data_IF_717611145234
#
_entry.id   IF_717611145234
#
_cell.length_a   1.000
_cell.length_b   1.000
_cell.length_c   1.000
_cell.angle_alpha   90.00
_cell.angle_beta   90.00
_cell.angle_gamma   90.00
#
_symmetry.space_group_name_H-M   'P 1'
#
loop_
_entity.id
_entity.type
_entity.pdbx_description
1 polymer ?
#
# COMPACT_ATOMS: atom_id res chain seq x y z
N UNK A 1 -0.07 -16.06 3.52
CA UNK A 1 -0.51 -15.84 4.62
C UNK A 1 0.84 -15.63 5.63
N UNK A 2 1.96 -16.80 5.40
CA UNK A 2 3.14 -17.02 5.76
C UNK A 2 4.01 -16.06 5.71
N UNK A 3 4.81 -15.99 4.34
CA UNK A 3 5.47 -14.69 4.14
C UNK A 3 4.85 -13.05 4.79
N UNK A 4 3.75 -12.88 4.63
CA UNK A 4 3.48 -11.61 5.44
C UNK A 4 4.11 -11.02 7.21
N UNK A 5 3.04 -12.47 7.53
CA UNK A 5 3.69 -12.75 8.95
C UNK A 5 4.70 -13.19 9.38
N UNK A 6 5.67 -13.38 8.86
CA UNK A 6 7.13 -13.73 8.62
C UNK A 6 7.27 -12.25 9.01
N UNK A 7 7.31 -11.49 7.45
CA UNK A 7 8.31 -10.12 7.43
C UNK A 7 7.77 -9.29 8.51
N UNK A 8 6.06 -9.02 9.01
CA UNK A 8 6.17 -7.98 9.80
C UNK A 8 6.88 -8.59 11.11
N UNK A 9 6.65 -10.02 11.77
CA UNK A 9 7.37 -9.92 13.10
C UNK A 9 8.63 -9.72 13.08
N UNK A 10 9.90 -10.31 11.67
CA UNK A 10 11.15 -9.72 11.62
C UNK A 10 11.11 -8.28 11.48
N UNK A 11 10.02 -7.63 11.32
CA UNK A 11 10.70 -6.17 11.15
C UNK A 11 9.71 -5.17 12.11
N UNK A 12 9.30 -5.20 13.27
CA UNK A 12 8.08 -4.92 13.95
C UNK A 12 8.33 -3.47 14.26
N UNK A 13 9.55 -3.00 14.29
CA UNK A 13 9.60 -1.25 14.47
C UNK A 13 9.21 -0.70 13.09
N UNK A 14 9.77 -1.37 11.64
CA UNK A 14 9.92 -0.88 10.14
C UNK A 14 8.26 -0.07 9.95
N UNK A 15 8.47 0.86 9.23
CA UNK A 15 6.70 1.49 8.75
C UNK A 15 6.10 0.34 7.54
N UNK A 16 5.10 0.25 7.71
CA UNK A 16 4.42 -1.28 6.64
C UNK A 16 4.64 -0.57 5.24
N UNK A 17 4.77 0.72 4.99
CA UNK A 17 5.41 0.50 3.14
C UNK A 17 6.30 0.58 3.06
N UNK A 18 7.67 0.62 4.16
CA UNK A 18 8.82 0.55 3.82
C UNK A 18 8.95 -1.10 4.03
N UNK A 19 8.24 -2.12 4.53
CA UNK A 19 8.67 -3.21 4.80
C UNK A 19 7.92 -3.86 3.07
N UNK A 20 6.53 -3.07 2.83
CA UNK A 20 6.00 -3.75 1.50
C UNK A 20 6.84 -3.30 0.23
N UNK A 21 8.14 -2.60 0.55
CA UNK A 21 9.14 -2.57 -0.79
C UNK A 21 10.33 -3.23 -1.14
N UNK A 22 10.33 -4.04 0.38
CA UNK A 22 11.54 -4.85 0.67
C UNK A 22 11.64 -6.07 -0.58
N UNK A 23 12.50 -5.95 -1.00
CA UNK A 23 12.24 -7.16 -2.06
C UNK A 23 12.86 -8.50 -1.91
N UNK A 24 13.49 -8.77 -0.88
CA UNK A 24 13.54 -9.74 0.15
C UNK A 24 11.71 -10.49 0.40
N UNK A 25 11.23 -9.74 0.61
CA UNK A 25 10.11 -10.19 0.57
C UNK A 25 8.91 -10.47 -0.07
N UNK A 26 8.86 -8.97 -0.77
CA UNK A 26 7.56 -8.76 -2.02
C UNK A 26 8.83 -8.17 -3.14
N UNK A 27 9.04 -8.85 -3.94
CA UNK A 27 10.01 -8.64 -5.20
C UNK A 27 9.01 -8.59 -6.50
N UNK A 28 9.54 -7.15 -6.96
CA UNK A 28 9.04 -6.26 -7.79
C UNK A 28 7.28 -6.02 -6.93
N UNK A 29 7.17 -5.68 -6.17
CA UNK A 29 6.40 -4.37 -5.08
C UNK A 29 7.04 -2.99 -5.34
N UNK A 30 6.43 -2.05 -6.39
CA UNK A 30 7.19 -0.74 -6.59
C UNK A 30 6.06 0.29 -5.51
N UNK A 31 6.43 1.31 -6.02
CA UNK A 31 6.06 2.63 -4.69
C UNK A 31 4.49 2.65 -5.02
N UNK A 32 4.22 2.51 -6.31
CA UNK A 32 2.56 2.78 -6.17
C UNK A 32 1.95 1.94 -6.28
N UNK A 33 2.12 0.74 -6.09
CA UNK A 33 1.63 -0.45 -5.18
C UNK A 33 1.34 -1.11 -4.34
N UNK A 34 2.61 -0.61 -3.38
CA UNK A 34 2.67 -0.52 -1.84
C UNK A 34 1.52 0.52 -1.14
N UNK A 35 1.62 1.87 -2.18
CA UNK A 35 0.29 2.61 -1.72
C UNK A 35 -1.29 2.36 -1.68
N UNK A 36 -1.07 1.62 -2.97
CA UNK A 36 -2.59 0.77 -3.63
C UNK A 36 -2.66 0.11 -2.58
N UNK A 37 -2.44 -0.81 -2.45
CA UNK A 37 -1.94 -2.27 -1.20
C UNK A 37 -2.55 -1.36 0.27
N UNK A 38 -1.26 -0.29 0.62
CA UNK A 38 -2.27 -0.20 1.62
C UNK A 38 -3.64 0.85 1.75
N UNK A 39 -3.81 1.99 0.65
CA UNK A 39 -5.14 2.40 0.62
C UNK A 39 -6.34 1.81 0.16
N UNK A 40 -6.25 0.38 -0.19
CA UNK A 40 -7.09 -0.65 -0.28
C UNK A 40 -7.31 -1.42 1.28
N UNK A 41 -6.14 -1.16 1.55
CA UNK A 41 -6.00 -2.14 3.16
C UNK A 41 -6.40 -1.39 4.16
N UNK A 42 -6.68 0.02 4.26
CA UNK A 42 -7.11 1.47 4.98
C UNK A 42 -5.98 0.73 5.83
N UNK A 43 -4.79 0.88 6.01
CA UNK A 43 -3.53 0.80 6.87
C UNK A 43 -2.91 1.84 6.36
N UNK A 44 -2.32 2.96 7.25
CA UNK A 44 -1.52 3.99 7.41
C UNK A 44 0.15 3.74 7.00
N UNK A 45 0.07 3.94 5.97
CA UNK A 45 1.99 3.62 5.39
C UNK A 45 2.83 3.71 6.05
N UNK A 46 2.66 4.92 7.77
CA UNK A 46 3.82 4.72 8.70
C UNK A 46 3.16 3.78 9.59
N UNK A 47 2.71 3.49 9.68
CA UNK A 47 1.50 2.29 10.78
C UNK A 47 3.02 1.38 10.85
N UNK A 48 3.71 0.67 12.19
CA UNK A 48 4.42 -0.10 12.63
C UNK A 48 4.25 -1.41 12.30
N UNK A 49 4.87 -2.44 11.93
CA UNK A 49 4.92 -3.63 11.58
C UNK A 49 3.91 -4.35 12.54
N UNK A 50 4.55 -3.89 13.68
CA UNK A 50 4.06 -4.65 15.19
C UNK A 50 2.39 -4.38 15.27
N UNK A 51 1.85 -3.23 14.97
CA UNK A 51 0.99 -3.25 15.19
C UNK A 51 -0.31 -3.94 14.53
N UNK A 52 -0.07 -4.19 13.05
CA UNK A 52 -0.54 -5.05 12.47
C UNK A 52 -1.61 -6.42 13.20
N UNK A 53 -2.30 -6.59 13.55
CA UNK A 53 -2.89 -7.69 14.11
C UNK A 53 -3.44 -8.79 12.92
N UNK A 54 -3.95 -10.04 13.15
CA UNK A 54 -4.02 -11.46 12.57
C UNK A 54 -5.04 -10.90 11.24
N UNK A 55 -6.49 -10.25 12.12
CA UNK A 55 -7.23 -9.87 10.78
C UNK A 55 -6.65 -8.79 9.59
N UNK A 56 -5.72 -8.42 10.36
CA UNK A 56 -5.35 -7.02 9.03
C UNK A 56 -4.48 -7.47 8.24
N UNK A 57 -3.60 -8.46 8.59
CA UNK A 57 -2.55 -9.70 8.09
C UNK A 57 -3.16 -10.12 7.32
N UNK A 58 -4.43 -10.84 7.21
CA UNK A 58 -5.08 -11.42 6.10
C UNK A 58 -5.84 -10.34 5.16
N UNK A 59 -6.23 -9.09 5.52
CA UNK A 59 -6.72 -8.31 4.74
C UNK A 59 -5.63 -7.71 3.35
N UNK A 60 -4.38 -7.42 4.54
CA UNK A 60 -3.02 -6.92 3.61
C UNK A 60 -2.39 -7.95 2.79
N UNK A 61 -2.74 -9.39 2.85
CA UNK A 61 -2.65 -10.19 2.06
C UNK A 61 -3.22 -9.97 1.37
N UNK A 62 -4.50 -10.27 1.51
CA UNK A 62 -5.71 -10.33 0.16
C UNK A 62 -5.55 -9.44 -0.56
N UNK A 63 -5.40 -7.94 -0.25
CA UNK A 63 -5.41 -6.55 -1.09
C UNK A 63 -3.82 -6.77 -2.02
N UNK A 64 -2.79 -7.28 -1.25
CA UNK A 64 -1.33 -7.67 -2.20
C UNK A 64 -1.58 -8.61 -3.20
N UNK A 65 -2.51 -9.41 -3.08
CA UNK A 65 -2.54 -10.44 -4.49
C UNK A 65 -3.73 -9.38 -5.57
N UNK A 66 -4.74 -8.73 -5.33
CA UNK A 66 -5.56 -7.94 -5.67
C UNK A 66 -5.01 -7.19 -6.60
N UNK A 67 -4.24 -6.53 -5.80
CA UNK A 67 -3.14 -5.05 -6.96
C UNK A 67 -2.26 -5.96 -7.98
N UNK A 68 -1.52 -6.80 -7.66
CA UNK A 68 -0.43 -7.65 -7.97
C UNK A 68 -1.07 -8.22 -9.47
N UNK A 69 -2.43 -9.08 -9.15
CA UNK A 69 -3.12 -9.81 -10.19
C UNK A 69 -3.85 -8.32 -11.14
N UNK A 70 -4.70 -7.35 -10.99
CA UNK A 70 -4.92 -6.29 -11.23
C UNK A 70 -3.75 -5.58 -12.24
N UNK A 71 -2.97 -5.49 -11.33
CA UNK A 71 -1.36 -4.64 -12.15
C UNK A 71 -1.20 -5.93 -13.54
N UNK A 72 -0.46 -7.21 -13.27
CA UNK A 72 -0.69 -8.03 -14.32
C UNK A 72 -1.63 -7.88 -15.61
N UNK A 73 -2.58 -8.06 -15.25
CA UNK A 73 -3.82 -8.53 -15.83
C UNK A 73 -3.74 -6.54 -16.63
N UNK A 74 -3.17 -5.46 -16.43
CA UNK A 74 -3.26 -4.32 -16.87
C UNK A 74 -2.02 -3.88 -17.50
N UNK A 75 -1.14 -3.28 -16.78
CA UNK A 75 0.46 -3.06 -16.82
C UNK A 75 1.13 -4.06 -17.52
N UNK A 76 1.31 -5.56 -17.01
CA UNK A 76 2.27 -6.15 -17.73
C UNK A 76 1.28 -6.97 -18.77
N UNK A 77 0.49 -6.18 -19.27
CA UNK A 77 0.06 -7.12 -21.31
C UNK A 77 0.66 -5.98 -22.09
N UNK A 78 0.31 -4.78 -22.19
CA UNK A 78 1.33 -3.89 -23.33
C UNK A 78 1.50 -2.65 -22.33
N UNK A 79 2.20 -2.51 -21.18
CA UNK A 79 2.11 -1.11 -20.54
C UNK A 79 0.96 -0.15 -20.63
N UNK A 80 -0.39 -0.89 -20.26
CA UNK A 80 -1.69 0.37 -20.01
C UNK A 80 -1.35 0.44 -18.74
N UNK A 81 -2.48 1.48 -18.41
CA UNK A 81 -2.44 2.09 -16.83
C UNK A 81 -2.95 0.95 -16.10
N UNK A 82 -3.70 0.81 -14.99
CA UNK A 82 -4.20 0.07 -13.68
C UNK A 82 -5.09 1.19 -14.14
N UNK A 83 -6.82 -0.01 -13.62
CA UNK A 83 -8.09 0.18 -13.65
C UNK A 83 -8.21 1.71 -13.24
N UNK A 84 -9.34 2.50 -13.63
CA UNK A 84 -9.76 3.95 -13.70
C UNK A 84 -9.82 4.08 -12.42
N UNK A 85 -10.64 3.61 -11.25
CA UNK A 85 -10.60 3.93 -9.69
C UNK A 85 -9.83 3.58 -8.75
N UNK A 86 -8.40 3.47 -9.42
CA UNK A 86 -7.15 2.85 -8.97
C UNK A 86 -6.63 4.43 -8.19
N UNK A 87 -6.02 4.10 -7.01
CA UNK A 87 -5.30 5.43 -6.16
C UNK A 87 -3.96 5.80 -7.34
N UNK A 88 -3.91 4.76 -7.80
CA UNK A 88 -2.93 5.28 -8.88
C UNK A 88 -3.05 6.62 -9.82
N UNK A 89 -4.24 6.56 -10.28
CA UNK A 89 -4.64 7.91 -11.05
C UNK A 89 -4.68 8.94 -10.49
N UNK A 90 -4.63 9.11 -9.17
CA UNK A 90 -4.86 10.20 -8.35
C UNK A 90 -3.31 10.34 -7.70
N UNK A 91 -2.76 9.66 -7.23
CA UNK A 91 -1.57 9.82 -6.61
C UNK A 91 -0.19 10.78 -6.99
N UNK A 92 -0.16 11.59 -8.25
CA UNK A 92 1.19 11.63 -8.53
C UNK A 92 1.34 12.70 -8.01
N UNK A 93 0.31 13.66 -7.97
CA UNK A 93 -0.03 15.23 -7.25
C UNK A 93 0.25 15.15 -6.07
N UNK A 94 0.45 16.24 -5.24
CA UNK A 94 -0.11 16.56 -4.03
C UNK A 94 -1.20 17.07 -4.22
N UNK A 95 -2.48 16.87 -3.20
CA UNK A 95 -3.89 17.31 -3.17
C UNK A 95 -4.73 16.39 -3.97
N UNK A 96 -4.14 15.24 -4.62
CA UNK A 96 -5.04 14.37 -5.21
C UNK A 96 -6.21 14.12 -5.00
N UNK A 97 -7.74 13.47 -5.57
CA UNK A 97 -8.58 13.57 -4.62
C UNK A 97 -8.57 11.73 -4.28
N UNK A 98 -9.21 11.37 -2.96
CA UNK A 98 -9.38 9.87 -3.10
C UNK A 98 -10.30 9.24 -3.46
N UNK A 99 -10.37 8.11 -4.22
CA UNK A 99 -11.43 7.58 -5.23
C UNK A 99 -12.43 7.01 -4.09
N UNK A 100 -12.27 6.43 -3.08
CA UNK A 100 -12.99 6.03 -2.25
C UNK A 100 -13.93 6.81 -0.72
N UNK A 101 -12.95 8.04 -0.72
CA UNK A 101 -13.67 8.95 0.76
C UNK A 101 -13.82 10.40 -0.11
N UNK A 102 -13.38 10.48 -1.67
CA UNK A 102 -13.62 11.79 -2.15
C UNK A 102 -12.53 13.37 -1.05
N UNK A 103 -12.09 12.87 -0.37
CA UNK A 103 -11.14 13.85 0.61
C UNK A 103 -9.65 13.73 -0.28
N UNK A 104 -8.94 14.82 0.02
CA UNK A 104 -7.45 15.39 -0.44
C UNK A 104 -6.48 14.23 0.47
N UNK A 105 -5.73 13.36 -1.14
CA UNK A 105 -4.74 12.99 -0.70
C UNK A 105 -3.69 13.42 0.05
N UNK A 106 -2.64 12.79 1.00
CA UNK A 106 -1.16 13.56 1.41
C UNK A 106 -0.47 12.46 1.29
N UNK A 107 0.50 13.87 0.12
CA UNK A 107 2.05 13.00 -0.05
C UNK A 107 3.24 13.55 1.15
N UNK A 108 4.16 12.45 1.27
CA UNK A 108 4.60 13.06 2.49
C UNK A 108 6.06 11.97 2.10
N UNK A 109 7.34 11.93 2.66
CA UNK A 109 8.02 10.84 2.63
C UNK A 109 8.21 10.19 3.90
N UNK A 110 7.79 9.08 3.53
CA UNK A 110 7.75 7.40 4.71
C UNK A 110 9.19 6.97 4.13
N UNK A 111 10.23 6.65 5.42
CA UNK A 111 10.80 5.65 5.29
C UNK A 111 11.60 5.85 3.86
N UNK A 112 12.34 7.17 3.26
CA UNK A 112 12.91 7.71 2.07
C UNK A 112 12.25 7.31 0.63
N UNK A 113 10.99 7.47 0.65
CA UNK A 113 10.39 6.89 -0.33
C UNK A 113 8.68 7.49 -0.24
N UNK A 114 8.31 8.60 -1.35
CA UNK A 114 7.16 9.32 -1.55
C UNK A 114 6.19 8.58 -1.18
N UNK A 115 5.37 8.57 -0.23
CA UNK A 115 3.76 8.14 -0.26
C UNK A 115 2.72 9.18 -0.40
N UNK A 116 1.87 8.23 -0.88
CA UNK A 116 0.40 8.64 -1.24
C UNK A 116 -0.41 7.77 -0.51
N UNK A 117 -1.46 8.82 0.42
CA UNK A 117 -2.27 8.23 1.70
C UNK A 117 -3.75 8.90 1.59
N UNK A 118 -4.76 8.45 2.23
CA UNK A 118 -6.39 9.17 2.67
C UNK A 118 -5.65 9.48 3.59
N UNK A 119 -5.84 10.52 4.45
CA UNK A 119 -6.33 10.37 5.89
C UNK A 119 -7.81 10.18 6.30
N UNK A 120 -8.69 10.33 5.75
CA UNK A 120 -10.35 9.33 6.26
C UNK A 120 -9.91 8.35 5.95
N UNK A 121 -9.14 7.50 5.18
CA UNK A 121 -9.25 5.66 5.12
C UNK A 121 -8.30 5.48 5.97
N UNK A 122 -7.16 5.57 6.28
CA UNK A 122 -6.20 5.38 6.61
C UNK A 122 -5.52 5.99 7.82
N UNK A 123 -5.44 5.72 9.17
CA UNK A 123 -5.25 6.20 10.76
C UNK A 123 -3.99 5.68 11.13
N UNK A 124 -3.28 6.24 11.68
CA UNK A 124 -2.46 5.77 12.31
C UNK A 124 -3.62 5.50 13.39
N UNK A 125 -3.13 3.99 14.14
CA UNK A 125 -3.77 3.80 15.74
C UNK A 125 -3.00 4.57 16.56
N UNK A 126 -4.37 5.36 18.07
CA UNK A 126 -3.90 5.89 19.05
C UNK A 126 -3.02 4.85 19.40
#
# INVERSE_FOLDING_TARGET
MEIVAHALNRHTKRPLKALLLDQRYFPGMGNWMADEVLWRANLHPNCRSAMIGPKEQKKLFSQILFVVHGAMKSVGTKGGDPPKKWLFHQRWKDGGTCPKSGVTLIREEIGGRTSCWSPDLQKLGE
#
